data_IF_912910322062
#
_entry.id   IF_912910322062
#
_cell.length_a   1.000
_cell.length_b   1.000
_cell.length_c   1.000
_cell.angle_alpha   90.00
_cell.angle_beta   90.00
_cell.angle_gamma   90.00
#
_symmetry.space_group_name_H-M   'P 1'
#
loop_
_entity.id
_entity.type
_entity.pdbx_description
1 polymer ?
#
# COMPACT_ATOMS: atom_id res chain seq x y z
N UNK A 1 -19.96 6.42 5.04
CA UNK A 1 -19.67 4.80 4.78
C UNK A 1 -20.75 3.68 4.01
N UNK A 2 -20.58 3.11 3.45
CA UNK A 2 -21.56 1.97 3.33
C UNK A 2 -21.71 1.08 4.33
N UNK A 3 -23.29 0.88 4.69
CA UNK A 3 -23.33 -0.56 5.78
C UNK A 3 -23.24 -1.99 5.47
N UNK A 4 -22.32 -2.15 6.24
CA UNK A 4 -22.13 -3.66 5.89
C UNK A 4 -22.94 -4.44 6.88
N UNK A 5 -23.69 -5.39 5.84
CA UNK A 5 -24.42 -6.71 6.43
C UNK A 5 -24.35 -7.22 7.25
N UNK A 6 -24.71 -7.83 8.42
CA UNK A 6 -24.22 -8.32 9.50
C UNK A 6 -24.09 -10.31 8.58
N UNK A 7 -23.27 -10.73 9.68
CA UNK A 7 -22.45 -11.85 8.66
C UNK A 7 -23.86 -12.84 8.35
N UNK A 8 -24.84 -12.88 9.23
CA UNK A 8 -25.77 -13.99 9.30
C UNK A 8 -26.08 -13.57 7.57
N UNK A 9 -26.90 -12.69 7.67
CA UNK A 9 -27.65 -11.89 6.33
C UNK A 9 -27.03 -12.00 5.23
N UNK A 10 -25.34 -11.78 4.94
CA UNK A 10 -24.24 -12.38 4.04
C UNK A 10 -24.79 -13.49 3.51
N UNK A 11 -24.27 -14.84 4.22
CA UNK A 11 -24.49 -15.69 4.01
C UNK A 11 -25.67 -15.98 3.42
N UNK A 12 -26.99 -16.00 3.92
CA UNK A 12 -27.74 -15.99 3.54
C UNK A 12 -27.90 -15.55 1.90
N UNK A 13 -27.92 -13.91 1.49
CA UNK A 13 -28.09 -13.70 0.09
C UNK A 13 -27.02 -13.92 -0.33
N UNK A 14 -25.60 -14.22 0.25
CA UNK A 14 -24.86 -14.98 -0.99
C UNK A 14 -24.84 -16.28 -1.98
N UNK A 15 -25.78 -17.22 -1.08
CA UNK A 15 -26.21 -18.51 -1.57
C UNK A 15 -27.06 -18.38 -3.05
N UNK A 16 -27.59 -17.24 -2.66
CA UNK A 16 -29.12 -16.90 -4.02
C UNK A 16 -27.64 -16.08 -4.95
N UNK A 17 -26.93 -14.99 -4.61
CA UNK A 17 -26.39 -14.44 -5.47
C UNK A 17 -24.86 -15.27 -6.38
N UNK A 18 -24.35 -16.30 -5.72
CA UNK A 18 -23.38 -17.01 -6.32
C UNK A 18 -24.31 -17.67 -7.48
N UNK A 19 -25.00 -18.23 -7.00
CA UNK A 19 -26.29 -18.57 -8.73
C UNK A 19 -26.07 -17.92 -9.67
N UNK A 20 -26.77 -16.55 -9.83
CA UNK A 20 -26.35 -15.22 -10.52
C UNK A 20 -25.28 -14.82 -11.04
N UNK A 21 -23.88 -15.09 -10.48
CA UNK A 21 -22.94 -14.40 -10.24
C UNK A 21 -21.98 -15.01 -11.25
N UNK A 22 -22.01 -14.09 -12.19
CA UNK A 22 -21.48 -13.98 -13.94
C UNK A 22 -19.86 -14.10 -13.73
N UNK A 23 -19.06 -13.73 -12.59
CA UNK A 23 -17.83 -13.57 -12.60
C UNK A 23 -16.76 -14.67 -12.88
N UNK A 24 -15.65 -14.75 -13.09
CA UNK A 24 -14.86 -15.86 -12.95
C UNK A 24 -14.71 -15.81 -11.62
N UNK A 25 -14.08 -14.85 -10.61
CA UNK A 25 -12.94 -14.63 -9.93
C UNK A 25 -14.24 -14.58 -8.39
N UNK A 26 -14.94 -15.50 -7.55
CA UNK A 26 -15.95 -15.16 -6.82
C UNK A 26 -15.54 -14.59 -5.97
N UNK A 27 -13.98 -15.08 -5.06
CA UNK A 27 -13.59 -14.32 -4.10
C UNK A 27 -13.56 -12.38 -4.06
N UNK A 28 -12.93 -12.28 -4.82
CA UNK A 28 -13.26 -10.59 -5.68
C UNK A 28 -14.63 -10.25 -5.70
N UNK A 29 -15.38 -10.87 -6.55
CA UNK A 29 -16.81 -10.57 -6.40
C UNK A 29 -17.60 -10.24 -5.01
N UNK A 30 -17.03 -11.67 -4.64
CA UNK A 30 -17.52 -11.40 -3.03
C UNK A 30 -17.75 -10.11 -2.36
N UNK A 31 -16.30 -10.24 -2.06
CA UNK A 31 -15.53 -8.92 -1.11
C UNK A 31 -16.02 -7.84 -1.94
N UNK A 32 -16.13 -7.57 -2.90
CA UNK A 32 -16.81 -5.95 -3.98
C UNK A 32 -18.14 -6.08 -3.20
N UNK A 33 -19.04 -7.17 -3.19
CA UNK A 33 -20.41 -6.98 -3.46
C UNK A 33 -21.05 -6.86 -1.44
N UNK A 34 -20.31 -7.42 -1.02
CA UNK A 34 -20.58 -7.26 0.74
C UNK A 34 -19.86 -6.38 1.57
N UNK A 35 -18.63 -5.87 0.76
CA UNK A 35 -17.49 -4.63 1.50
C UNK A 35 -17.00 -5.30 2.55
N UNK A 36 -16.48 -6.49 2.25
CA UNK A 36 -15.83 -7.73 2.83
C UNK A 36 -14.23 -7.36 2.39
N UNK A 37 -12.85 -7.77 3.88
CA UNK A 37 -11.93 -7.95 3.01
C UNK A 37 -12.06 -9.72 2.14
N UNK A 38 -11.24 -10.00 1.40
CA UNK A 38 -10.27 -11.26 0.72
C UNK A 38 -10.57 -12.44 1.41
N UNK A 39 -10.10 -12.10 2.80
CA UNK A 39 -9.61 -12.96 3.50
C UNK A 39 -10.58 -13.53 4.48
N UNK A 40 -12.04 -12.42 4.61
CA UNK A 40 -13.40 -12.87 5.13
C UNK A 40 -14.32 -13.35 4.17
N UNK A 41 -14.21 -13.12 2.88
CA UNK A 41 -14.95 -13.62 2.20
C UNK A 41 -14.58 -15.29 1.78
N UNK A 42 -13.12 -15.31 1.83
CA UNK A 42 -12.62 -17.07 2.17
C UNK A 42 -12.87 -17.89 2.78
N UNK A 43 -13.34 -17.28 3.95
CA UNK A 43 -14.24 -17.87 5.04
C UNK A 43 -15.33 -17.72 4.96
N UNK A 44 -15.99 -17.07 4.52
CA UNK A 44 -17.54 -17.39 4.39
C UNK A 44 -18.01 -17.99 3.28
N UNK A 45 -17.35 -17.98 2.20
CA UNK A 45 -17.41 -19.19 1.17
C UNK A 45 -16.93 -20.31 1.34
N UNK A 46 -16.10 -20.52 2.15
CA UNK A 46 -15.76 -21.77 2.47
C UNK A 46 -17.04 -22.51 3.67
N UNK A 47 -17.49 -21.68 4.27
CA UNK A 47 -19.16 -21.97 5.32
C UNK A 47 -20.49 -22.22 4.31
N UNK A 48 -20.30 -21.27 2.83
CA UNK A 48 -21.06 -21.86 2.08
C UNK A 48 -20.93 -23.38 1.29
N UNK A 49 -19.96 -23.66 2.02
CA UNK A 49 -19.60 -24.84 0.62
C UNK A 49 -18.65 -24.87 -0.44
N UNK A 50 -17.53 -23.86 -0.73
CA UNK A 50 -17.15 -23.40 -2.00
C UNK A 50 -15.63 -24.20 -1.78
N UNK A 51 -15.27 -25.06 -1.82
CA UNK A 51 -13.90 -25.92 -2.08
C UNK A 51 -12.84 -24.27 -2.71
N UNK A 52 -12.35 -23.82 -2.01
CA UNK A 52 -11.00 -23.15 -1.96
C UNK A 52 -10.08 -23.33 -1.75
N UNK A 53 -9.21 -23.85 -2.49
CA UNK A 53 -7.36 -24.40 -2.24
C UNK A 53 -6.47 -23.35 -1.39
N UNK A 54 -6.08 -24.49 -0.44
CA UNK A 54 -5.24 -23.65 0.71
C UNK A 54 -4.14 -22.91 0.47
N UNK A 55 -3.55 -23.14 -1.11
CA UNK A 55 -2.67 -22.80 -1.60
C UNK A 55 -3.00 -21.55 -2.09
N UNK A 56 -4.46 -21.07 -2.54
CA UNK A 56 -4.50 -20.19 -3.23
C UNK A 56 -4.71 -18.71 -1.67
N UNK A 57 -5.28 -19.57 -0.99
CA UNK A 57 -5.08 -18.81 0.49
C UNK A 57 -4.37 -18.39 0.62
N UNK A 58 -2.99 -18.72 0.80
CA UNK A 58 -1.84 -18.76 1.16
C UNK A 58 -0.98 -17.50 0.07
N UNK A 59 -1.09 -17.58 -1.05
CA UNK A 59 -0.79 -16.65 -2.03
C UNK A 59 -1.28 -15.42 -1.84
N UNK A 60 -2.90 -15.42 -1.96
CA UNK A 60 -2.86 -14.10 -1.08
C UNK A 60 -2.89 -13.28 0.02
N UNK A 61 -2.63 -14.12 1.24
CA UNK A 61 -1.97 -13.68 2.04
C UNK A 61 -0.42 -13.38 2.13
N UNK A 62 0.27 -13.61 1.27
CA UNK A 62 1.48 -13.30 1.09
C UNK A 62 1.14 -12.34 0.37
N UNK A 63 0.57 -11.92 -1.19
CA UNK A 63 0.36 -10.92 -1.69
C UNK A 63 -0.54 -9.58 -0.71
N UNK A 64 -1.06 -9.72 -0.17
CA UNK A 64 -1.43 -8.75 1.03
C UNK A 64 -0.26 -8.62 2.10
N UNK A 65 0.57 -9.19 2.57
CA UNK A 65 1.84 -8.75 3.18
C UNK A 65 2.67 -7.95 2.70
N UNK A 66 3.00 -8.42 1.13
CA UNK A 66 3.58 -7.41 0.32
C UNK A 66 3.55 -6.40 0.04
N UNK A 67 1.90 -5.95 -0.40
CA UNK A 67 0.98 -4.62 -0.33
C UNK A 67 1.37 -3.83 0.39
N UNK A 68 0.98 -4.58 2.13
CA UNK A 68 1.29 -3.97 3.43
C UNK A 68 2.66 -3.35 3.67
N UNK A 69 3.76 -4.23 3.22
CA UNK A 69 5.16 -4.09 3.03
C UNK A 69 5.74 -2.85 2.16
N UNK A 70 5.08 -2.56 1.07
CA UNK A 70 5.25 -1.64 -0.14
C UNK A 70 4.52 -0.33 -0.06
N UNK A 71 3.43 -0.51 0.98
CA UNK A 71 2.96 1.14 1.39
C UNK A 71 3.68 1.51 2.58
N UNK A 72 4.21 0.76 3.42
CA UNK A 72 5.22 1.07 4.80
C UNK A 72 6.36 1.50 3.84
N UNK A 73 7.06 1.35 2.95
CA UNK A 73 8.20 1.79 2.19
C UNK A 73 7.91 2.67 1.63
N UNK A 74 6.43 3.35 1.04
CA UNK A 74 6.18 4.24 0.09
C UNK A 74 6.20 5.27 1.37
N UNK A 75 5.66 5.20 2.61
CA UNK A 75 5.48 6.30 3.69
C UNK A 75 6.69 6.54 4.08
N UNK A 76 7.84 5.72 4.08
CA UNK A 76 9.19 5.81 5.05
C UNK A 76 9.98 7.27 3.72
N UNK A 77 9.86 6.46 2.45
CA UNK A 77 10.21 7.73 1.27
C UNK A 77 9.64 9.10 1.41
N UNK A 78 8.35 9.01 1.78
CA UNK A 78 7.35 10.11 1.57
C UNK A 78 7.60 11.04 3.04
N UNK A 79 8.01 10.24 4.10
CA UNK A 79 8.33 10.68 5.29
C UNK A 79 9.63 11.48 5.11
N UNK A 80 10.74 10.88 4.39
CA UNK A 80 12.42 11.18 4.16
C UNK A 80 11.85 12.53 3.18
N UNK A 81 11.03 12.48 2.52
CA UNK A 81 11.04 13.75 1.49
C UNK A 81 9.92 14.80 1.97
N UNK A 82 9.25 14.40 2.87
CA UNK A 82 8.30 15.33 3.79
C UNK A 82 9.85 15.99 4.82
N UNK A 83 10.40 15.03 5.41
CA UNK A 83 11.40 15.47 7.22
C UNK A 83 12.71 16.06 5.91
N UNK A 84 13.02 16.03 4.77
CA UNK A 84 13.81 16.80 4.20
C UNK A 84 13.22 18.49 3.92
N UNK A 85 11.74 18.56 3.29
CA UNK A 85 11.13 19.87 3.86
C UNK A 85 10.66 20.47 4.95
N UNK A 86 11.13 19.94 6.18
CA UNK A 86 10.64 20.14 7.37
C UNK A 86 12.13 20.53 8.26
N UNK A 87 12.86 20.99 7.34
CA UNK A 87 14.00 21.82 7.96
C UNK A 87 13.27 23.02 8.30
N UNK A 88 12.77 23.14 9.72
CA UNK A 88 12.69 24.09 10.57
C UNK A 88 13.25 25.64 10.38
N UNK A 89 12.39 26.37 10.09
CA UNK A 89 12.31 28.30 9.80
C UNK A 89 13.34 28.70 11.15
N UNK A 90 14.18 28.14 11.63
CA UNK A 90 15.24 28.63 12.38
C UNK A 90 16.40 28.42 11.72
N UNK A 91 17.41 29.40 11.59
CA UNK A 91 18.72 30.37 10.98
C UNK A 91 18.89 29.08 9.56
N UNK A 92 18.95 30.43 8.83
CA UNK A 92 19.91 30.56 7.49
C UNK A 92 21.35 29.57 7.04
N UNK A 93 20.81 28.47 7.00
CA UNK A 93 22.37 27.38 6.81
C UNK A 93 21.20 26.34 5.54
N UNK A 94 21.43 26.76 4.54
CA UNK A 94 21.00 26.14 3.12
C UNK A 94 22.21 24.58 2.16
N UNK A 95 22.16 23.77 2.80
CA UNK A 95 23.39 22.79 2.60
C UNK A 95 22.61 22.00 0.80
N UNK A 96 23.36 22.12 0.32
CA UNK A 96 23.53 21.68 -1.30
C UNK A 96 24.02 20.21 -1.25
N UNK A 97 23.02 19.51 -1.83
CA UNK A 97 23.32 18.17 -2.20
C UNK A 97 22.83 17.84 -3.49
N UNK A 98 24.24 17.88 -3.84
CA UNK A 98 24.28 17.18 -5.49
C UNK A 98 24.12 15.73 -5.37
N UNK A 99 23.92 15.27 -6.75
CA UNK A 99 24.25 14.03 -7.43
C UNK A 99 25.33 13.36 -8.43
N UNK A 100 26.32 12.55 -8.24
CA UNK A 100 27.31 12.41 -9.46
C UNK A 100 26.53 11.54 -10.20
N UNK A 101 27.01 11.48 -11.85
CA UNK A 101 26.44 10.83 -12.88
C UNK A 101 26.48 9.43 -12.27
N UNK A 102 27.27 8.22 -11.32
CA UNK A 102 26.43 7.43 -10.73
C UNK A 102 25.77 7.14 -9.29
N UNK A 103 25.20 8.11 -9.40
CA UNK A 103 24.03 8.65 -8.62
C UNK A 103 24.43 8.65 -6.41
N UNK A 104 25.54 8.98 -6.57
CA UNK A 104 26.13 9.20 -5.25
C UNK A 104 25.86 10.21 -4.72
N UNK A 105 25.18 10.55 -3.53
CA UNK A 105 24.87 12.02 -2.99
C UNK A 105 25.96 11.97 -2.60
N UNK A 106 26.60 13.37 -2.67
CA UNK A 106 27.40 14.36 -2.10
C UNK A 106 26.86 15.77 -1.55
N UNK A 107 27.31 16.47 -0.54
CA UNK A 107 26.43 17.74 0.34
C UNK A 107 27.71 18.53 0.12
N UNK A 108 27.38 20.19 0.09
CA UNK A 108 28.63 21.26 0.24
C UNK A 108 27.66 21.87 1.02
N UNK A 109 28.19 23.08 1.90
CA UNK A 109 27.52 23.79 2.55
C UNK A 109 27.59 25.45 1.25
N UNK A 110 26.74 26.09 1.62
CA UNK A 110 26.62 27.58 0.63
C UNK A 110 27.67 28.37 0.60
N UNK A 111 28.88 27.96 1.29
CA UNK A 111 29.86 28.70 1.91
C UNK A 111 31.07 28.33 1.10
N UNK A 112 31.19 26.88 1.46
CA UNK A 112 31.72 26.11 0.17
C UNK A 112 31.52 26.07 -1.41
N UNK A 113 30.35 26.66 -1.81
CA UNK A 113 30.25 26.47 -2.90
C UNK A 113 30.34 28.23 -3.53
N UNK A 114 30.51 28.99 -3.02
CA UNK A 114 30.95 30.66 -2.86
C UNK A 114 32.22 30.47 -3.01
N UNK A 115 33.14 29.91 -2.83
CA UNK A 115 34.47 29.44 -2.26
C UNK A 115 34.91 29.03 -3.81
N UNK A 116 34.22 28.05 -4.22
CA UNK A 116 34.36 27.38 -5.43
C UNK A 116 33.80 28.09 -6.81
N UNK A 117 33.63 29.01 -6.66
CA UNK A 117 32.60 29.84 -8.10
C UNK A 117 33.38 31.00 -7.31
N UNK A 118 34.52 31.62 -6.52
CA UNK A 118 35.32 32.60 -6.63
C UNK A 118 36.57 31.92 -7.07
N UNK A 119 37.26 30.79 -6.96
CA UNK A 119 38.19 30.42 -7.72
C UNK A 119 38.37 30.45 -9.03
N UNK A 120 37.44 30.25 -9.54
CA UNK A 120 37.53 30.27 -11.40
C UNK A 120 38.00 31.74 -12.18
#
# INVERSE_FOLDING_TARGET
>A
MKKTLKRNDRLKSAKIWMKIYPGKNLIKGYANKYAVDKITAIKELRMIGVEISREYEKQLVNAIERNKLNKLSKKDTENELNAFSEFSEDENYAMVIGYTSNGVPYGITFDELNQINNKS
#
